data_IF_384928314081
#
_entry.id   IF_384928314081
#
_cell.length_a   1.000
_cell.length_b   1.000
_cell.length_c   1.000
_cell.angle_alpha   90.00
_cell.angle_beta   90.00
_cell.angle_gamma   90.00
#
_symmetry.space_group_name_H-M   'P 1'
#
loop_
_entity.id
_entity.type
_entity.pdbx_description
1 polymer ?
#
# COMPACT_ATOMS: atom_id res chain seq x y z
N UNK A 1 6.75 17.77 4.51
CA UNK A 1 4.85 17.19 4.79
C UNK A 1 3.44 17.57 4.71
N UNK A 2 2.94 17.47 3.53
CA UNK A 2 1.64 18.28 2.96
C UNK A 2 0.69 17.38 4.37
N UNK A 3 0.44 18.37 4.97
CA UNK A 3 -0.71 18.53 6.18
C UNK A 3 -1.80 17.78 5.27
N UNK A 4 -1.97 16.16 5.36
CA UNK A 4 -3.44 16.10 5.19
C UNK A 4 -4.86 16.63 5.78
N UNK A 5 -5.96 16.58 4.64
CA UNK A 5 -7.50 17.41 5.15
C UNK A 5 -7.93 16.76 5.68
N UNK A 6 -8.64 17.02 6.91
CA UNK A 6 -9.70 16.07 7.60
C UNK A 6 -10.50 15.10 6.99
N UNK A 7 -10.90 15.64 5.89
CA UNK A 7 -11.84 14.48 5.14
C UNK A 7 -11.14 13.54 4.53
N UNK A 8 -9.53 13.23 4.25
CA UNK A 8 -8.58 12.05 4.15
C UNK A 8 -8.94 11.65 5.23
N UNK A 9 -8.76 12.27 6.35
CA UNK A 9 -8.57 11.67 7.33
C UNK A 9 -10.11 10.52 7.66
N UNK A 10 -11.18 11.19 7.67
CA UNK A 10 -12.57 10.62 7.82
C UNK A 10 -12.64 9.34 6.93
N UNK A 11 -12.28 9.39 5.68
CA UNK A 11 -12.59 8.37 4.56
C UNK A 11 -11.77 7.16 4.92
N UNK A 12 -10.41 7.55 5.41
CA UNK A 12 -9.89 5.98 6.15
C UNK A 12 -10.57 5.30 7.38
N UNK A 13 -11.16 5.77 8.10
CA UNK A 13 -11.85 5.61 9.19
C UNK A 13 -13.15 4.44 8.42
N UNK A 14 -13.59 5.29 7.28
CA UNK A 14 -14.91 3.73 6.96
C UNK A 14 -14.02 2.82 5.65
N UNK A 15 -13.17 3.48 5.26
CA UNK A 15 -12.91 2.12 3.53
C UNK A 15 -11.37 1.32 4.21
N UNK A 16 -10.97 1.30 5.67
CA UNK A 16 -9.98 0.82 6.11
C UNK A 16 -8.42 2.10 6.29
N UNK A 17 -7.75 2.16 6.85
CA UNK A 17 -6.83 2.56 7.16
C UNK A 17 -5.43 2.18 6.38
N UNK A 18 -5.67 1.00 6.17
CA UNK A 18 -4.06 0.96 5.20
C UNK A 18 -4.36 -0.56 4.25
N UNK A 19 -3.31 -0.61 3.76
CA UNK A 19 -3.48 -1.15 2.29
C UNK A 19 -2.36 -2.66 2.10
N UNK A 20 -2.63 -3.16 1.70
CA UNK A 20 -1.97 -4.76 1.34
C UNK A 20 -2.19 -4.51 -0.31
N UNK A 21 -0.95 -4.95 -1.05
CA UNK A 21 -0.89 -4.75 -2.59
C UNK A 21 -0.20 -5.84 -2.91
N UNK A 22 -0.68 -6.92 -4.04
CA UNK A 22 0.13 -7.25 -5.13
C UNK A 22 1.57 -6.67 -5.78
N UNK A 23 2.87 -6.73 -5.68
CA UNK A 23 3.44 -6.65 -6.85
C UNK A 23 3.24 -6.92 -8.05
N UNK A 24 3.27 -8.38 -7.89
CA UNK A 24 2.74 -8.80 -9.51
C UNK A 24 1.57 -8.17 -10.61
N UNK A 25 0.51 -8.28 -9.69
CA UNK A 25 -0.87 -7.87 -10.74
C UNK A 25 -1.37 -6.69 -10.15
N UNK A 26 -0.58 -5.58 -9.05
CA UNK A 26 -1.62 -4.92 -8.68
C UNK A 26 -2.93 -4.90 -8.11
N UNK A 27 -3.28 -6.27 -7.13
CA UNK A 27 -4.20 -6.86 -6.78
C UNK A 27 -4.18 -5.60 -5.39
N UNK A 28 -5.35 -5.04 -5.04
CA UNK A 28 -5.23 -4.00 -3.87
C UNK A 28 -6.09 -4.27 -2.93
N UNK A 29 -6.54 -4.67 -1.54
CA UNK A 29 -7.16 -5.16 -0.34
C UNK A 29 -7.15 -3.57 0.66
N UNK A 30 -7.74 -2.95 0.98
CA UNK A 30 -7.85 -2.27 2.26
C UNK A 30 -8.74 -2.88 3.53
N UNK A 31 -7.60 -2.73 4.66
CA UNK A 31 -8.16 -2.83 6.15
C UNK A 31 -7.82 -2.43 7.55
N UNK A 32 -8.65 -2.41 8.46
CA UNK A 32 -8.66 -1.77 9.18
C UNK A 32 -7.30 -2.62 10.30
N UNK A 33 -6.77 -1.73 11.57
CA UNK A 33 -5.24 -1.88 11.77
C UNK A 33 -5.99 -3.78 12.81
N UNK A 34 -6.84 -3.43 13.66
CA UNK A 34 -7.73 -4.77 13.95
C UNK A 34 -7.78 -5.89 13.26
N UNK A 35 -7.55 -6.39 11.95
CA UNK A 35 -8.16 -6.99 10.79
C UNK A 35 -6.85 -7.50 10.08
N UNK A 36 -5.60 -7.14 10.41
CA UNK A 36 -4.73 -7.34 9.86
C UNK A 36 -4.06 -8.56 9.64
N UNK A 37 -3.87 -9.34 10.72
CA UNK A 37 -4.00 -10.96 10.72
C UNK A 37 -5.03 -11.91 9.99
N UNK A 38 -6.39 -11.16 9.40
CA UNK A 38 -7.05 -11.54 8.83
C UNK A 38 -6.85 -11.49 7.09
N UNK A 39 -5.59 -11.16 6.57
CA UNK A 39 -4.78 -10.71 5.61
C UNK A 39 -4.62 -11.79 4.83
N UNK A 40 -5.17 -12.19 3.50
CA UNK A 40 -4.45 -13.24 2.78
C UNK A 40 -3.08 -13.21 2.79
N UNK A 41 -2.47 -14.15 2.91
CA UNK A 41 -0.87 -14.50 2.84
C UNK A 41 -0.76 -14.66 0.99
N UNK A 42 -1.34 -14.87 0.45
CA UNK A 42 -1.88 -14.85 -1.11
C UNK A 42 -2.12 -13.71 -1.92
N UNK A 43 -2.11 -13.24 -2.76
CA UNK A 43 -2.80 -12.64 -3.56
C UNK A 43 -3.81 -13.43 -4.59
N UNK A 44 -5.17 -13.09 -4.04
CA UNK A 44 -6.39 -13.80 -4.57
C UNK A 44 -6.97 -13.80 -5.84
N UNK A 45 -5.89 -12.90 -6.57
CA UNK A 45 -6.05 -13.13 -8.39
C UNK A 45 -5.12 -13.84 -8.67
N UNK A 46 -3.43 -13.87 -8.26
CA UNK A 46 -2.06 -14.68 -9.08
C UNK A 46 -1.30 -15.12 -8.23
N UNK A 47 -1.65 -15.36 -6.95
CA UNK A 47 -0.70 -16.83 -5.70
C UNK A 47 0.04 -16.13 -5.62
N UNK A 48 0.83 -15.16 -5.83
CA UNK A 48 1.89 -14.41 -5.32
C UNK A 48 1.87 -13.48 -4.22
N UNK A 49 3.06 -13.58 -3.45
CA UNK A 49 2.83 -12.99 -1.85
C UNK A 49 2.21 -11.35 -2.06
N UNK A 50 1.58 -11.18 -0.96
CA UNK A 50 1.14 -9.77 -0.94
C UNK A 50 1.92 -9.08 0.35
N UNK A 51 2.11 -7.72 -0.37
CA UNK A 51 3.02 -6.61 1.03
C UNK A 51 1.71 -5.83 1.27
N UNK A 52 1.50 -6.01 2.73
CA UNK A 52 1.06 -5.72 3.63
C UNK A 52 1.68 -4.25 4.23
N UNK A 53 3.08 -4.92 4.81
CA UNK A 53 3.63 -3.91 5.57
C UNK A 53 5.35 -3.49 4.71
N UNK A 54 5.74 -2.53 5.12
CA UNK A 54 6.99 -2.57 4.78
C UNK A 54 8.49 -3.34 5.42
N UNK A 55 8.93 -4.06 4.67
CA UNK A 55 10.17 -5.03 5.18
C UNK A 55 11.14 -4.86 5.62
N UNK A 56 11.44 -3.03 5.52
CA UNK A 56 12.90 -2.30 6.19
C UNK A 56 12.38 -2.35 7.76
N UNK A 57 11.30 -1.07 8.25
CA UNK A 57 10.86 -0.97 9.75
C UNK A 57 9.74 -1.50 10.24
N UNK A 58 8.88 -2.65 9.01
CA UNK A 58 7.38 -3.19 9.45
C UNK A 58 5.86 -1.65 9.44
N UNK A 59 6.51 -0.85 8.64
CA UNK A 59 5.37 0.29 8.64
C UNK A 59 4.46 -0.32 7.77
N UNK A 60 3.42 0.24 8.18
CA UNK A 60 1.91 -0.38 7.83
C UNK A 60 1.74 0.53 6.71
N UNK A 61 0.97 0.29 5.39
CA UNK A 61 0.99 0.81 3.96
C UNK A 61 -0.11 2.05 3.66
N UNK A 62 -0.18 3.37 4.08
CA UNK A 62 -1.43 4.08 3.44
C UNK A 62 -2.01 4.56 2.31
N UNK A 63 -1.16 3.41 1.69
CA UNK A 63 -1.52 4.13 0.20
C UNK A 63 -0.83 2.61 -0.72
N UNK A 64 -1.69 2.17 -2.11
CA UNK A 64 -1.07 0.98 -2.91
C UNK A 64 -0.30 1.63 -3.70
N UNK A 65 -0.02 3.03 -3.72
CA UNK A 65 0.37 3.64 -4.67
C UNK A 65 2.10 4.05 -4.15
N UNK A 66 2.55 3.51 -3.44
CA UNK A 66 4.04 3.39 -2.66
C UNK A 66 4.48 2.52 -3.21
N UNK A 67 6.09 3.51 -3.57
CA UNK A 67 7.07 3.04 -4.36
C UNK A 67 8.22 3.10 -3.41
N UNK A 68 7.92 3.55 -2.03
CA UNK A 68 9.12 4.04 -1.24
C UNK A 68 7.87 4.25 0.19
N UNK A 69 8.92 3.77 1.40
CA UNK A 69 8.12 3.84 2.53
C UNK A 69 7.81 5.50 3.18
N UNK A 70 6.60 5.62 3.42
CA UNK A 70 6.84 7.34 3.82
C UNK A 70 7.57 7.02 5.08
N UNK A 71 7.53 6.42 6.06
CA UNK A 71 8.20 6.26 7.58
C UNK A 71 9.85 6.06 7.40
N UNK A 72 10.44 4.97 6.28
CA UNK A 72 11.81 4.95 6.02
C UNK A 72 12.19 5.09 5.09
N UNK A 73 11.73 5.59 3.75
CA UNK A 73 12.53 5.89 2.70
C UNK A 73 12.35 4.54 1.78
N UNK A 74 12.82 3.26 2.86
CA UNK A 74 12.99 2.33 1.64
C UNK A 74 12.28 2.06 0.24
N UNK A 75 12.56 1.17 -0.60
CA UNK A 75 11.72 1.12 -1.24
C UNK A 75 11.12 -0.33 -1.09
N UNK A 76 9.85 0.15 -1.24
CA UNK A 76 8.82 -0.96 -1.25
C UNK A 76 8.36 -1.88 -2.67
N UNK A 77 8.47 -1.28 -3.88
CA UNK A 77 8.37 -1.95 -4.65
C UNK A 77 9.34 -1.19 -6.00
N UNK A 78 9.48 -1.62 -7.01
CA UNK A 78 9.68 -0.80 -8.44
C UNK A 78 8.86 0.14 -8.86
N UNK A 79 9.00 0.81 -9.45
CA UNK A 79 8.13 2.27 -10.13
C UNK A 79 7.38 1.96 -11.25
N UNK A 80 7.10 0.79 -11.57
CA UNK A 80 6.77 0.72 -12.77
C UNK A 80 5.73 -1.09 -12.19
N UNK A 81 4.43 -0.48 -12.86
CA UNK A 81 3.62 -1.81 -12.67
C UNK A 81 2.68 -2.02 -14.01
N UNK A 82 2.90 -3.58 -14.41
CA UNK A 82 2.84 -3.84 -15.91
C UNK A 82 3.08 -2.65 -16.75
N UNK A 83 4.70 -2.71 -16.62
CA UNK A 83 5.52 -1.66 -17.82
C UNK A 83 4.46 -0.26 -17.73
N UNK A 84 4.15 0.22 -17.07
CA UNK A 84 3.72 1.99 -16.72
C UNK A 84 4.42 2.66 -15.90
N UNK A 85 4.85 3.72 -15.60
CA UNK A 85 5.20 3.83 -14.17
C UNK A 85 3.79 4.11 -13.22
N UNK A 86 4.01 4.20 -11.91
CA UNK A 86 3.13 4.38 -11.12
C UNK A 86 2.91 5.77 -10.67
N UNK A 87 3.78 6.32 -10.41
CA UNK A 87 3.64 7.69 -10.55
C UNK A 87 3.58 8.86 -11.62
N UNK A 88 2.90 9.93 -11.59
CA UNK A 88 2.79 10.95 -13.04
C UNK A 88 4.72 11.56 -13.21
N UNK A 89 5.14 11.63 -13.92
CA UNK A 89 6.25 12.16 -14.30
C UNK A 89 6.19 14.01 -13.81
N UNK A 90 6.94 14.40 -13.09
CA UNK A 90 7.08 15.44 -13.10
C UNK A 90 6.18 16.34 -11.54
N UNK A 91 5.63 15.45 -10.56
CA UNK A 91 5.05 15.85 -9.16
C UNK A 91 5.80 15.59 -8.16
#
# INVERSE_FOLDING_TARGET
>A
MAKRNWIQEERRTILGHWVAFCPGCGHTLRYFEEFEDELPASCPQCGSGLISRCGSCGARLPSAFLVRCEECDAAIRPDELFGSPIRKPGR
#
